data_IF_585912156991
#
_entry.id   IF_585912156991
#
_cell.length_a   1.000
_cell.length_b   1.000
_cell.length_c   1.000
_cell.angle_alpha   90.00
_cell.angle_beta   90.00
_cell.angle_gamma   90.00
#
_symmetry.space_group_name_H-M   'P 1'
#
loop_
_entity.id
_entity.type
_entity.pdbx_description
1 polymer ?
#
# COMPACT_ATOMS: atom_id res chain seq x y z
N UNK A 1 -3.43 -0.94 -25.90
CA UNK A 1 -2.35 0.14 -25.49
C UNK A 1 -2.12 1.10 -24.05
N UNK A 2 -1.30 1.26 -23.71
CA UNK A 2 -1.07 1.75 -22.21
C UNK A 2 -1.86 2.91 -21.92
N UNK A 3 -2.11 3.49 -22.58
CA UNK A 3 -3.05 4.68 -22.94
C UNK A 3 -4.55 4.47 -22.42
N UNK A 4 -5.02 3.89 -23.36
CA UNK A 4 -6.60 2.97 -23.13
C UNK A 4 -6.74 2.59 -21.83
N UNK A 5 -5.57 1.37 -21.21
CA UNK A 5 -5.34 1.20 -19.45
C UNK A 5 -6.06 2.26 -18.81
N UNK A 6 -5.27 3.52 -19.20
CA UNK A 6 -5.54 4.84 -18.20
C UNK A 6 -6.45 5.49 -18.48
N UNK A 7 -7.59 5.04 -19.41
CA UNK A 7 -8.92 6.14 -19.38
C UNK A 7 -9.95 5.32 -19.41
N UNK A 8 -9.42 3.95 -18.94
CA UNK A 8 -11.00 2.95 -19.23
C UNK A 8 -11.09 2.46 -17.85
N UNK A 9 -12.30 1.85 -17.07
CA UNK A 9 -12.47 1.22 -16.20
C UNK A 9 -12.76 -0.35 -16.53
N UNK A 10 -11.41 -1.36 -16.20
CA UNK A 10 -12.08 -2.41 -16.68
C UNK A 10 -12.38 -2.92 -15.13
N UNK A 11 -13.36 -4.11 -15.24
CA UNK A 11 -13.69 -4.70 -14.17
C UNK A 11 -14.05 -3.36 -13.20
N UNK A 12 -14.91 -2.51 -13.32
CA UNK A 12 -14.93 -1.71 -12.15
C UNK A 12 -14.01 -0.91 -11.52
N UNK A 13 -13.13 -1.34 -11.56
CA UNK A 13 -11.44 -0.16 -11.13
C UNK A 13 -10.87 0.49 -11.78
N UNK A 14 -10.00 1.69 -11.47
CA UNK A 14 -9.03 1.88 -11.83
C UNK A 14 -7.80 1.75 -11.32
N UNK A 15 -6.41 0.55 -12.09
CA UNK A 15 -5.59 0.14 -11.35
C UNK A 15 -4.93 0.13 -12.75
N UNK A 16 -4.55 0.87 -14.06
CA UNK A 16 -3.71 0.49 -15.15
C UNK A 16 -2.87 -0.11 -15.04
N UNK A 17 -1.88 0.57 -13.87
CA UNK A 17 -0.17 -0.14 -14.01
C UNK A 17 -0.36 -1.32 -13.57
N UNK A 18 -1.36 -1.82 -12.38
CA UNK A 18 -1.59 -3.61 -12.63
C UNK A 18 -1.91 -4.50 -13.42
N UNK A 19 -2.74 -3.32 -14.33
CA UNK A 19 -3.08 -4.52 -16.04
C UNK A 19 -2.11 -4.55 -16.59
N UNK A 20 -1.47 -3.63 -16.84
CA UNK A 20 -0.14 -3.40 -17.27
C UNK A 20 0.63 -4.72 -17.49
N UNK A 21 1.23 -4.23 -15.88
CA UNK A 21 1.79 -5.47 -15.25
C UNK A 21 1.27 -6.81 -16.02
N UNK A 22 0.66 -7.19 -15.65
CA UNK A 22 -0.44 -8.16 -16.71
C UNK A 22 -0.25 -8.36 -17.82
N UNK A 23 -0.34 -7.25 -18.71
CA UNK A 23 -0.36 -7.75 -19.99
C UNK A 23 1.21 -8.08 -20.05
N UNK A 24 2.49 -7.38 -19.77
CA UNK A 24 3.68 -7.63 -19.61
C UNK A 24 3.66 -9.49 -19.34
N UNK A 25 3.32 -10.03 -18.17
CA UNK A 25 3.58 -11.19 -17.70
C UNK A 25 3.19 -12.01 -18.86
N UNK A 26 1.96 -11.64 -19.35
CA UNK A 26 1.27 -12.21 -20.32
C UNK A 26 1.70 -12.47 -21.62
N UNK A 27 2.83 -11.39 -22.34
CA UNK A 27 3.11 -11.63 -23.52
C UNK A 27 4.96 -12.26 -22.97
N UNK A 28 5.27 -12.54 -22.17
CA UNK A 28 6.67 -12.93 -21.88
C UNK A 28 6.02 -14.37 -21.43
N UNK A 29 5.38 -15.09 -20.72
CA UNK A 29 4.77 -16.32 -20.07
C UNK A 29 3.32 -17.02 -20.91
N UNK A 30 2.71 -16.22 -21.58
CA UNK A 30 1.64 -16.36 -21.94
C UNK A 30 0.36 -16.63 -20.49
N UNK A 31 -0.50 -17.72 -21.17
CA UNK A 31 -0.97 -18.50 -20.18
C UNK A 31 -0.41 -19.69 -19.09
N UNK A 32 1.00 -19.68 -18.95
CA UNK A 32 1.92 -20.31 -17.95
C UNK A 32 1.63 -19.79 -16.17
N UNK A 33 0.71 -20.31 -15.66
CA UNK A 33 0.35 -19.63 -14.37
C UNK A 33 2.12 -19.13 -13.17
N UNK A 34 3.04 -20.23 -13.78
CA UNK A 34 4.33 -20.08 -13.18
C UNK A 34 4.95 -18.76 -13.06
N UNK A 35 5.08 -18.56 -14.78
CA UNK A 35 5.76 -16.90 -14.86
C UNK A 35 5.03 -15.77 -13.82
N UNK A 36 3.67 -15.80 -13.93
CA UNK A 36 3.22 -15.45 -13.05
C UNK A 36 2.44 -14.98 -11.71
N UNK A 37 2.81 -16.38 -11.17
CA UNK A 37 3.42 -16.72 -9.62
C UNK A 37 4.82 -15.93 -9.31
N UNK A 38 5.60 -16.15 -10.52
CA UNK A 38 6.88 -15.95 -10.46
C UNK A 38 7.25 -14.39 -10.04
N UNK A 39 6.64 -13.13 -10.72
CA UNK A 39 6.62 -11.95 -10.87
C UNK A 39 5.79 -11.66 -9.23
N UNK A 40 5.06 -12.08 -9.05
CA UNK A 40 4.63 -11.69 -7.42
C UNK A 40 5.54 -12.42 -6.44
N UNK A 41 5.75 -13.06 -6.32
CA UNK A 41 7.38 -14.04 -5.31
C UNK A 41 7.93 -12.80 -5.35
N UNK A 42 8.68 -12.46 -6.27
CA UNK A 42 9.88 -11.55 -6.97
C UNK A 42 9.05 -10.18 -6.40
N UNK A 43 8.36 -9.65 -6.67
CA UNK A 43 7.66 -8.38 -6.31
C UNK A 43 7.41 -8.59 -4.14
N UNK A 44 7.30 -9.58 -3.84
CA UNK A 44 7.35 -9.64 -2.18
C UNK A 44 8.49 -9.66 -1.66
N UNK A 45 9.68 -10.19 -2.98
CA UNK A 45 10.86 -10.37 -1.62
C UNK A 45 11.36 -8.51 -1.98
N UNK A 46 11.12 -8.03 -2.79
CA UNK A 46 11.57 -6.51 -3.16
C UNK A 46 10.83 -5.69 -1.97
N UNK A 47 9.50 -6.05 -1.23
CA UNK A 47 8.68 -5.47 -0.72
C UNK A 47 9.30 -5.95 0.65
N UNK A 48 9.59 -7.27 0.85
CA UNK A 48 10.52 -7.45 1.59
C UNK A 48 11.63 -6.56 2.33
N UNK A 49 12.56 -7.07 1.04
CA UNK A 49 14.35 -5.93 1.08
C UNK A 49 13.32 -4.62 1.52
N UNK A 50 12.35 -3.96 0.88
CA UNK A 50 12.20 -2.31 1.55
C UNK A 50 11.76 -2.01 2.93
N UNK A 51 10.97 -3.50 3.41
CA UNK A 51 11.06 -3.35 4.87
C UNK A 51 12.24 -2.85 5.47
N UNK A 52 12.91 -3.98 5.64
CA UNK A 52 14.20 -4.45 6.04
C UNK A 52 14.98 -2.39 5.74
N UNK A 53 15.38 -2.13 4.66
CA UNK A 53 15.80 -0.93 4.34
C UNK A 53 14.82 0.26 5.05
N UNK A 54 14.00 0.62 5.01
CA UNK A 54 12.96 1.50 5.76
C UNK A 54 12.96 1.31 7.36
N UNK A 55 13.05 0.08 7.98
CA UNK A 55 13.51 0.18 9.54
C UNK A 55 14.58 0.42 9.71
N UNK A 56 15.79 0.18 9.14
CA UNK A 56 16.93 0.65 9.05
C UNK A 56 17.48 2.05 9.06
N UNK A 57 16.94 2.63 7.88
CA UNK A 57 17.23 4.40 7.60
C UNK A 57 15.82 4.70 8.37
N UNK A 58 15.08 4.59 9.18
CA UNK A 58 14.01 5.12 9.77
C UNK A 58 13.90 5.17 11.40
N UNK A 59 14.93 4.01 11.89
CA UNK A 59 14.74 3.52 13.02
C UNK A 59 16.06 3.53 13.60
N UNK A 60 17.41 3.61 12.83
CA UNK A 60 18.50 3.65 13.04
C UNK A 60 19.33 5.27 12.62
N UNK A 61 18.09 6.01 12.70
CA UNK A 61 18.48 7.11 12.45
C UNK A 61 18.64 7.64 13.50
N UNK A 62 20.03 8.59 13.30
CA UNK A 62 20.71 9.66 14.66
C UNK A 62 21.45 8.52 15.62
N UNK A 63 21.41 7.67 15.48
CA UNK A 63 22.26 6.35 16.20
C UNK A 63 23.81 6.10 15.38
N UNK A 64 24.66 6.87 15.41
CA UNK A 64 25.82 6.69 14.64
C UNK A 64 26.81 5.78 14.44
N UNK A 65 27.18 4.71 14.52
CA UNK A 65 27.81 3.91 14.51
C UNK A 65 27.14 2.32 14.12
N UNK A 66 27.56 1.16 14.08
CA UNK A 66 27.18 -0.26 13.98
C UNK A 66 26.30 -0.71 14.69
N UNK A 67 25.26 -0.30 14.86
CA UNK A 67 24.07 -0.50 15.84
C UNK A 67 23.27 -1.89 15.50
N UNK A 68 24.21 -2.99 15.86
CA UNK A 68 23.71 -4.50 15.61
C UNK A 68 22.15 -4.54 15.87
N UNK A 69 21.75 -3.82 17.11
CA UNK A 69 20.13 -3.84 17.31
C UNK A 69 19.13 -3.48 16.34
N UNK A 70 19.91 -2.51 15.75
CA UNK A 70 19.03 -1.48 14.48
C UNK A 70 18.68 -2.96 13.45
N UNK A 71 19.96 -3.35 12.73
CA UNK A 71 19.95 -4.76 11.93
C UNK A 71 19.39 -5.68 11.89
N UNK A 72 19.33 -6.00 13.23
CA UNK A 72 19.11 -7.54 13.69
C UNK A 72 17.17 -6.96 13.88
N UNK A 73 17.31 -5.71 14.57
CA UNK A 73 15.25 -5.62 14.47
C UNK A 73 15.17 -5.64 12.93
N UNK A 74 15.58 -4.78 12.47
CA UNK A 74 15.42 -4.76 10.49
C UNK A 74 15.38 -6.30 10.21
N UNK A 75 16.28 -7.11 10.20
CA UNK A 75 16.01 -8.33 9.87
C UNK A 75 14.59 -8.94 10.57
N UNK A 76 14.50 -8.98 11.75
CA UNK A 76 13.35 -9.48 12.55
C UNK A 76 12.13 -9.23 11.88
N UNK A 77 12.12 -7.85 11.40
CA UNK A 77 10.35 -7.48 11.46
C UNK A 77 10.59 -7.67 9.35
N UNK A 78 11.76 -7.50 8.81
CA UNK A 78 11.50 -8.48 7.37
C UNK A 78 11.45 -9.75 6.98
N UNK A 79 11.71 -10.48 8.19
CA UNK A 79 11.11 -12.23 8.04
C UNK A 79 9.83 -12.19 8.64
N UNK A 80 9.56 -11.81 9.73
CA UNK A 80 8.00 -11.49 10.10
C UNK A 80 7.10 -10.63 8.82
N UNK A 81 7.66 -9.56 8.18
CA UNK A 81 6.97 -9.30 6.63
C UNK A 81 6.25 -10.60 5.47
N UNK A 82 8.05 -10.92 5.92
CA UNK A 82 8.46 -11.74 4.16
C UNK A 82 7.25 -13.30 4.66
N UNK A 83 7.58 -14.01 5.96
CA UNK A 83 7.12 -15.19 5.78
C UNK A 83 5.86 -15.48 6.82
N UNK A 84 5.21 -14.25 7.25
CA UNK A 84 3.93 -13.87 7.45
C UNK A 84 2.70 -14.52 6.86
N UNK A 85 2.01 -15.60 7.24
CA UNK A 85 0.85 -16.06 6.59
C UNK A 85 -0.33 -15.38 6.16
N UNK A 86 -0.38 -14.42 6.11
CA UNK A 86 -1.30 -12.90 6.23
C UNK A 86 -0.75 -12.31 4.53
N UNK A 87 0.44 -12.86 3.94
CA UNK A 87 1.12 -12.39 2.93
C UNK A 87 0.94 -13.26 1.87
N UNK A 88 0.32 -14.74 2.23
CA UNK A 88 0.21 -15.98 1.30
C UNK A 88 -1.43 -15.10 0.63
N UNK A 89 -2.40 -14.83 0.25
CA UNK A 89 -3.32 -14.24 -0.29
C UNK A 89 -2.47 -13.18 -1.40
N UNK A 90 -2.08 -12.29 -1.19
CA UNK A 90 -1.44 -11.26 -1.96
C UNK A 90 -0.34 -12.05 -3.01
N UNK A 91 0.32 -12.85 -2.73
CA UNK A 91 1.21 -13.61 -3.39
C UNK A 91 1.30 -14.62 -4.10
N UNK A 92 0.46 -15.93 -3.23
CA UNK A 92 -0.37 -16.92 -4.68
C UNK A 92 -1.83 -16.61 -5.23
N UNK A 93 -2.51 -15.65 -4.96
CA UNK A 93 -3.41 -15.12 -5.89
C UNK A 93 -2.99 -14.34 -6.98
N UNK A 94 -2.55 -14.89 -8.40
CA UNK A 94 -2.20 -14.03 -9.52
C UNK A 94 -3.13 -12.59 -9.37
N UNK A 95 -4.25 -12.74 -9.29
CA UNK A 95 -5.27 -11.01 -9.68
C UNK A 95 -4.70 -10.21 -8.32
N UNK A 96 -4.28 -10.37 -7.22
CA UNK A 96 -3.52 -9.69 -6.02
C UNK A 96 -2.87 -8.91 -6.13
N UNK A 97 -1.90 -9.13 -7.13
CA UNK A 97 -0.15 -9.04 -7.53
C UNK A 97 -0.27 -7.68 -7.18
N UNK A 98 -1.76 -6.51 -7.45
CA UNK A 98 -1.52 -5.62 -7.30
C UNK A 98 -1.28 -4.75 -6.10
N UNK A 99 -1.35 -5.68 -4.76
CA UNK A 99 -0.94 -5.41 -3.36
C UNK A 99 0.32 -5.29 -3.40
N UNK A 100 0.96 -6.13 -3.98
CA UNK A 100 2.25 -6.11 -4.40
C UNK A 100 3.41 -5.19 -4.91
N UNK A 101 2.53 -5.07 -6.40
CA UNK A 101 2.73 -3.71 -6.80
C UNK A 101 3.01 -2.53 -6.15
N UNK A 102 1.81 -2.18 -5.95
CA UNK A 102 1.25 -1.18 -4.67
C UNK A 102 1.93 -0.65 -3.47
N UNK A 103 2.50 -1.82 -2.75
CA UNK A 103 3.34 -2.00 -1.84
C UNK A 103 4.68 -1.40 -1.73
N UNK A 104 5.22 -2.03 -3.08
CA UNK A 104 6.68 -1.41 -3.55
C UNK A 104 6.60 0.13 -4.25
N UNK A 105 6.01 0.01 -4.99
CA UNK A 105 5.78 1.77 -5.08
C UNK A 105 5.19 2.87 -4.07
N UNK A 106 4.97 2.43 -2.90
CA UNK A 106 4.40 3.09 -1.98
C UNK A 106 6.04 2.53 -1.33
N UNK A 107 6.45 1.66 -0.67
CA UNK A 107 8.04 1.96 0.07
C UNK A 107 8.82 2.86 -0.31
N UNK A 108 8.89 2.38 -1.58
CA UNK A 108 9.88 3.37 -2.63
C UNK A 108 9.92 4.64 -2.50
N UNK A 109 8.28 5.12 -2.41
CA UNK A 109 7.92 6.72 -2.18
C UNK A 109 8.50 6.75 -0.88
N UNK A 110 8.50 6.14 -0.07
CA UNK A 110 8.66 6.21 1.59
C UNK A 110 10.19 6.45 1.66
N UNK A 111 10.99 5.78 0.48
CA UNK A 111 12.14 6.07 0.59
C UNK A 111 12.70 7.04 -0.16
N UNK A 112 12.08 7.76 -1.01
CA UNK A 112 12.44 8.68 -1.86
C UNK A 112 11.75 9.66 -0.92
N UNK A 113 11.10 9.76 -0.10
CA UNK A 113 10.90 10.76 1.02
C UNK A 113 11.76 10.94 1.86
N UNK A 114 12.50 9.69 2.32
CA UNK A 114 14.07 10.02 3.44
C UNK A 114 15.01 10.61 2.78
N UNK A 115 14.81 10.07 1.42
CA UNK A 115 16.22 10.91 1.08
C UNK A 115 15.62 12.44 0.49
N UNK A 116 15.06 12.71 0.21
CA UNK A 116 14.18 14.34 -0.29
C UNK A 116 13.94 14.78 0.79
N UNK A 117 14.01 14.50 2.23
CA UNK A 117 14.25 15.11 3.95
C UNK A 117 15.96 15.18 4.03
N UNK A 118 16.88 14.72 3.69
CA UNK A 118 18.15 14.45 3.84
C UNK A 118 18.44 15.82 3.06
N UNK A 119 18.36 15.01 1.33
CA UNK A 119 18.90 16.32 0.57
C UNK A 119 18.39 17.36 0.33
N UNK A 120 17.20 17.56 0.49
CA UNK A 120 15.57 18.53 -0.43
C UNK A 120 16.55 18.94 -1.49
N UNK A 121 16.73 18.07 -2.48
CA UNK A 121 17.33 18.24 -3.95
C UNK A 121 15.15 17.95 -4.47
N UNK A 122 15.48 19.04 -5.31
CA UNK A 122 13.75 19.15 -6.04
C UNK A 122 13.42 17.77 -6.69
N UNK A 123 14.58 17.29 -8.09
CA UNK A 123 14.68 16.07 -8.60
C UNK A 123 14.05 14.72 -7.81
N UNK A 124 14.50 14.97 -6.25
CA UNK A 124 13.90 14.00 -5.35
C UNK A 124 12.89 13.72 -5.20
N UNK A 125 12.00 15.27 -4.88
CA UNK A 125 10.59 15.33 -4.58
C UNK A 125 9.95 15.10 -6.59
N UNK A 126 10.46 15.16 -7.18
CA UNK A 126 9.75 14.76 -8.64
C UNK A 126 9.71 13.09 -8.77
N UNK A 127 10.84 12.02 -8.14
CA UNK A 127 10.95 11.01 -8.57
C UNK A 127 9.76 10.58 -7.16
N UNK A 128 9.72 10.77 -6.30
CA UNK A 128 8.69 10.96 -5.06
C UNK A 128 7.25 11.01 -5.63
N UNK A 129 7.32 12.03 -5.99
CA UNK A 129 6.12 12.15 -6.49
C UNK A 129 5.27 11.49 -8.21
N UNK A 130 6.34 10.98 -8.70
CA UNK A 130 6.52 10.07 -9.77
C UNK A 130 5.98 8.81 -9.29
N UNK A 131 6.30 7.99 -8.32
CA UNK A 131 6.53 6.51 -8.16
C UNK A 131 4.90 7.04 -6.91
N UNK A 132 4.80 7.85 -6.09
CA UNK A 132 3.57 8.13 -5.72
C UNK A 132 2.29 7.98 -7.20
N UNK A 133 2.51 8.52 -8.12
CA UNK A 133 1.63 8.39 -8.92
C UNK A 133 1.32 7.02 -9.08
N UNK A 134 2.35 6.76 -9.82
CA UNK A 134 2.29 5.02 -10.19
C UNK A 134 1.95 4.22 -9.14
N UNK A 135 2.30 4.75 -7.68
CA UNK A 135 1.20 3.84 -6.48
C UNK A 135 -0.27 3.72 -6.71
N UNK A 136 -0.74 4.97 -6.87
CA UNK A 136 -2.10 4.98 -6.52
C UNK A 136 -2.93 4.31 -8.09
N UNK A 137 -1.85 4.42 -9.25
CA UNK A 137 -2.49 3.69 -10.74
C UNK A 137 -2.30 2.21 -10.35
N UNK A 138 -1.57 1.46 -9.49
CA UNK A 138 -1.37 0.38 -9.06
C UNK A 138 -3.09 0.10 -8.23
N UNK A 139 -3.16 0.86 -6.68
CA UNK A 139 -4.62 0.08 -6.30
C UNK A 139 -4.55 1.42 -5.60
N UNK A 140 -5.49 2.08 -5.80
CA UNK A 140 -6.71 2.94 -5.09
C UNK A 140 -6.07 3.05 -3.18
N UNK A 141 -5.90 2.08 -2.75
CA UNK A 141 -5.36 2.49 -1.04
C UNK A 141 -4.14 3.48 -0.93
N UNK A 142 -3.60 3.71 -1.80
CA UNK A 142 -2.24 4.37 -1.68
C UNK A 142 -2.66 5.55 -1.80
N UNK A 143 -4.15 5.79 -1.59
CA UNK A 143 -4.19 7.96 -1.37
C UNK A 143 -4.08 7.93 0.42
N UNK A 144 -3.86 6.68 1.37
CA UNK A 144 -3.05 7.18 2.40
C UNK A 144 -1.95 7.79 2.27
N UNK A 145 -0.90 7.47 1.82
CA UNK A 145 0.86 7.73 1.63
C UNK A 145 1.01 9.18 1.70
N UNK A 146 0.01 10.41 2.16
CA UNK A 146 0.28 11.59 2.37
C UNK A 146 -0.17 11.49 3.90
N UNK A 147 -0.87 10.89 4.29
CA UNK A 147 -1.08 10.71 6.17
C UNK A 147 0.18 10.62 6.86
N UNK A 148 0.19 8.89 5.85
CA UNK A 148 2.20 8.27 6.49
C UNK A 148 3.16 9.13 6.16
N UNK A 149 3.39 9.92 5.01
CA UNK A 149 3.96 10.65 5.48
C UNK A 149 4.56 11.81 6.64
N UNK A 150 2.75 12.16 6.57
CA UNK A 150 3.13 13.33 8.01
C UNK A 150 3.56 12.34 9.32
N UNK A 151 2.87 11.26 9.29
CA UNK A 151 3.35 10.56 10.30
C UNK A 151 4.68 10.16 10.84
N UNK A 152 5.20 10.04 9.54
CA UNK A 152 6.88 9.99 9.60
C UNK A 152 7.61 11.11 9.72
N UNK A 153 6.60 12.08 9.83
CA UNK A 153 7.33 13.66 10.31
C UNK A 153 7.24 13.74 11.52
N UNK A 154 6.08 12.81 12.63
CA UNK A 154 5.89 13.27 13.78
C UNK A 154 7.25 12.04 14.62
N UNK A 155 6.94 10.89 13.71
CA UNK A 155 7.87 9.89 14.25
C UNK A 155 8.42 8.86 12.98
N UNK A 156 9.29 9.00 12.61
CA UNK A 156 10.51 8.86 13.21
C UNK A 156 11.56 10.05 12.65
N UNK A 157 11.07 11.14 11.78
CA UNK A 157 11.94 11.71 11.40
C UNK A 157 11.86 13.35 11.81
N UNK A 158 11.18 13.00 12.93
CA UNK A 158 11.09 14.10 13.60
C UNK A 158 10.98 15.78 13.33
N UNK A 159 10.12 15.93 12.38
CA UNK A 159 10.64 17.33 12.19
C UNK A 159 9.11 18.23 12.15
N UNK A 160 7.97 17.21 12.95
CA UNK A 160 6.82 17.75 13.56
C UNK A 160 6.55 17.83 14.93
N UNK A 161 7.47 18.79 15.52
CA UNK A 161 7.78 18.58 17.21
C UNK A 161 6.72 19.60 17.58
N UNK A 162 6.19 20.76 17.16
CA UNK A 162 5.39 22.03 17.57
C UNK A 162 4.32 21.95 15.99
N UNK A 163 3.09 23.11 16.56
CA UNK A 163 2.53 23.56 16.21
C UNK A 163 2.73 24.19 14.79
N UNK A 164 3.47 24.91 15.06
CA UNK A 164 4.20 25.29 14.43
C UNK A 164 4.91 24.91 13.06
N UNK A 165 5.16 23.53 13.38
CA UNK A 165 5.96 23.28 12.08
C UNK A 165 5.00 22.54 11.33
N UNK A 166 3.37 22.32 11.30
CA UNK A 166 2.65 21.43 10.75
C UNK A 166 2.19 22.34 9.30
N UNK A 167 2.50 23.63 9.33
CA UNK A 167 1.51 24.29 8.03
C UNK A 167 2.71 23.96 6.57
N UNK A 168 4.35 24.40 6.72
CA UNK A 168 5.04 24.06 5.66
C UNK A 168 5.11 22.50 5.01
N UNK A 169 4.64 21.17 6.51
CA UNK A 169 4.69 20.32 6.08
C UNK A 169 3.39 19.92 5.05
N UNK A 170 2.52 21.10 6.15
CA UNK A 170 1.17 20.55 4.99
C UNK A 170 1.06 20.95 3.66
N UNK A 171 2.09 22.26 3.41
CA UNK A 171 1.96 23.08 2.19
C UNK A 171 3.09 21.94 0.85
N UNK A 172 3.87 21.55 1.84
CA UNK A 172 5.06 20.75 1.06
C UNK A 172 4.04 19.11 0.55
N UNK A 173 2.97 19.22 0.77
CA UNK A 173 2.23 17.60 0.63
C UNK A 173 1.11 17.77 0.13
N UNK A 174 0.92 19.05 -0.09
CA UNK A 174 -0.36 19.60 -0.64
C UNK A 174 -0.63 18.90 -2.63
N UNK A 175 1.09 19.13 -3.16
CA UNK A 175 0.56 17.99 -4.42
C UNK A 175 0.05 16.79 -4.51
N UNK A 176 0.68 16.35 -3.33
CA UNK A 176 0.43 14.64 -3.34
C UNK A 176 -1.00 14.62 -2.22
N UNK A 177 -1.95 15.48 -1.66
CA UNK A 177 -3.25 15.55 -1.20
C UNK A 177 -4.00 15.81 -2.63
N UNK A 178 -3.85 16.21 -3.49
CA UNK A 178 -4.41 16.63 -5.09
C UNK A 178 -4.30 15.28 -5.52
N UNK A 179 -3.21 14.57 -5.93
CA UNK A 179 -3.29 13.78 -6.39
C UNK A 179 -3.93 12.48 -6.11
N UNK A 180 -3.39 12.32 -4.47
CA UNK A 180 -4.74 11.61 -3.56
C UNK A 180 -5.78 11.57 -4.16
N UNK A 181 -6.98 12.77 -3.74
CA UNK A 181 -8.35 13.03 -4.28
C UNK A 181 -8.38 12.93 -5.45
N UNK A 182 -7.57 13.18 -6.49
CA UNK A 182 -8.25 12.72 -7.87
C UNK A 182 -7.62 11.30 -8.02
N UNK A 183 -6.97 10.65 -7.44
CA UNK A 183 -7.27 8.75 -7.54
C UNK A 183 -8.65 8.45 -6.70
N UNK A 184 -8.77 9.01 -6.00
CA UNK A 184 -10.30 8.68 -4.67
C UNK A 184 -11.23 8.88 -6.07
N UNK A 185 -11.42 10.33 -6.04
CA UNK A 185 -12.70 10.58 -7.11
C UNK A 185 -12.47 9.67 -8.83
N UNK A 186 -11.62 9.09 -9.02
CA UNK A 186 -11.48 8.72 -10.54
C UNK A 186 -11.95 6.91 -9.95
N UNK A 187 -11.69 6.54 -8.49
CA UNK A 187 -12.15 5.03 -8.00
C UNK A 187 -13.64 5.35 -7.63
N UNK A 188 -14.24 6.35 -7.27
CA UNK A 188 -15.80 6.48 -7.00
C UNK A 188 -16.36 6.05 -8.07
N UNK A 189 -15.83 7.25 -9.25
CA UNK A 189 -16.56 6.68 -11.15
C UNK A 189 -16.30 5.70 -11.56
N UNK A 190 -14.94 4.81 -11.14
CA UNK A 190 -15.15 3.46 -11.52
C UNK A 190 -15.42 2.72 -10.67
N UNK A 191 -15.95 2.59 -9.49
CA UNK A 191 -16.46 1.68 -8.86
C UNK A 191 -18.28 2.00 -9.15
N UNK A 192 -18.63 3.17 -9.15
CA UNK A 192 -20.05 3.68 -9.67
C UNK A 192 -20.75 3.15 -10.83
N UNK A 193 -19.52 2.57 -11.88
CA UNK A 193 -20.48 1.72 -13.02
C UNK A 193 -20.82 0.41 -13.18
N UNK A 194 -20.76 -0.26 -11.66
CA UNK A 194 -20.77 -1.61 -11.11
C UNK A 194 -21.60 -1.79 -10.11
N UNK A 195 -22.31 -0.64 -9.42
CA UNK A 195 -23.84 -0.59 -8.18
C UNK A 195 -22.42 -1.00 -7.18
N UNK A 196 -21.56 -1.04 -6.92
CA UNK A 196 -20.12 -1.75 -5.88
C UNK A 196 -20.33 -0.94 -4.56
N UNK A 197 -21.15 0.08 -5.11
CA UNK A 197 -21.08 0.97 -4.00
C UNK A 197 -22.44 0.97 -3.46
N UNK A 198 -22.22 -0.14 -2.26
CA UNK A 198 -23.71 -0.59 -1.49
C UNK A 198 -24.35 0.70 -1.03
N UNK A 199 -26.00 0.95 -1.02
CA UNK A 199 -26.42 2.19 -0.56
C UNK A 199 -26.65 1.85 0.80
N UNK A 200 -27.02 3.29 1.54
CA UNK A 200 -27.37 2.66 2.59
C UNK A 200 -28.15 2.25 2.96
N UNK A 201 -28.86 2.01 2.13
CA UNK A 201 -30.62 1.27 2.46
C UNK A 201 -30.34 -0.30 2.47
N UNK A 202 -29.15 -1.24 1.63
CA UNK A 202 -28.57 -2.29 1.77
C UNK A 202 -27.97 -2.77 3.06
N UNK A 203 -27.11 -1.78 3.34
CA UNK A 203 -26.04 -1.73 4.66
C UNK A 203 -26.59 -0.33 5.41
N UNK A 204 -26.99 -0.55 6.46
CA UNK A 204 -26.94 0.92 7.34
C UNK A 204 -25.56 1.36 8.06
N UNK A 205 -25.53 2.65 8.12
CA UNK A 205 -24.42 3.57 8.59
C UNK A 205 -24.35 2.86 10.47
N UNK A 206 -24.71 2.29 11.10
CA UNK A 206 -24.64 1.04 12.31
C UNK A 206 -24.06 -0.11 11.88
N UNK A 207 -24.42 -1.10 11.02
CA UNK A 207 -23.70 -1.95 10.69
C UNK A 207 -21.89 -1.72 9.60
N UNK A 208 -21.95 -0.39 9.28
CA UNK A 208 -20.47 -0.04 8.66
C UNK A 208 -19.92 0.01 9.64
N UNK A 209 -20.08 0.91 10.89
CA UNK A 209 -19.52 0.95 12.00
C UNK A 209 -19.12 0.18 12.50
N UNK A 210 -19.87 -1.16 13.23
CA UNK A 210 -19.76 -1.80 13.88
C UNK A 210 -18.68 -3.11 12.99
N UNK A 211 -18.95 -3.28 11.75
CA UNK A 211 -17.87 -3.85 10.76
C UNK A 211 -16.88 -3.23 10.53
N UNK A 212 -16.79 -2.11 10.88
CA UNK A 212 -15.13 -1.43 10.80
C UNK A 212 -14.42 -1.35 12.05
N UNK A 213 -15.12 -1.40 13.57
CA UNK A 213 -14.27 -2.22 14.48
C UNK A 213 -13.66 -3.20 14.61
N UNK A 214 -14.86 -4.04 14.25
CA UNK A 214 -14.30 -5.55 14.04
C UNK A 214 -13.61 -5.79 13.17
N UNK A 215 -13.43 -5.23 11.77
CA UNK A 215 -12.69 -5.68 11.10
C UNK A 215 -11.21 -5.07 11.79
N UNK A 216 -10.97 -4.13 12.45
CA UNK A 216 -9.89 -3.77 12.89
C UNK A 216 -8.86 -4.72 13.87
N UNK A 217 -10.22 -5.52 14.97
CA UNK A 217 -9.62 -6.01 15.68
C UNK A 217 -9.39 -7.32 15.11
N UNK A 218 -10.20 -8.05 13.80
CA UNK A 218 -9.37 -9.15 13.49
C UNK A 218 -8.13 -9.36 12.86
N UNK A 219 -8.55 -8.06 12.31
CA UNK A 219 -6.11 -7.61 11.51
C UNK A 219 -5.73 -7.87 12.47
N UNK A 220 -5.60 -7.42 14.43
CA UNK A 220 -4.92 -7.71 15.05
C UNK A 220 -4.72 -9.10 15.27
N UNK A 221 -5.57 -9.65 15.75
CA UNK A 221 -5.91 -10.83 15.98
C UNK A 221 -5.21 -12.14 15.47
N UNK A 222 -5.15 -11.80 14.23
CA UNK A 222 -4.37 -12.19 12.74
C UNK A 222 -3.50 -11.84 12.35
N UNK A 223 -2.82 -10.84 13.10
CA UNK A 223 -1.42 -11.07 13.27
C UNK A 223 -0.26 -11.46 13.90
N UNK A 224 -1.52 -11.95 15.39
CA UNK A 224 -1.12 -13.10 16.07
C UNK A 224 -0.81 -14.47 15.85
N UNK A 225 -2.48 -14.65 15.47
CA UNK A 225 -2.93 -15.70 15.37
C UNK A 225 -3.70 -15.81 13.36
N UNK A 226 -3.20 -16.10 12.56
CA UNK A 226 -3.76 -16.30 11.03
C UNK A 226 -3.90 -17.24 11.16
N UNK A 227 -5.68 -17.65 11.71
CA UNK A 227 -6.69 -18.88 11.85
C UNK A 227 -7.88 -18.38 10.14
N UNK A 228 -8.31 -19.43 10.08
CA UNK A 228 -9.44 -19.45 9.17
C UNK A 228 -9.90 -17.75 7.91
N UNK A 229 -7.80 -18.62 7.12
CA UNK A 229 -7.90 -17.25 5.92
C UNK A 229 -8.70 -17.93 5.19
N UNK A 230 -9.49 -17.13 5.02
CA UNK A 230 -10.73 -17.68 3.88
C UNK A 230 -11.04 -16.86 3.06
N UNK A 231 -10.91 -17.06 1.66
CA UNK A 231 -11.14 -15.79 0.44
C UNK A 231 -11.98 -14.96 0.51
N UNK A 232 -13.34 -15.46 1.12
CA UNK A 232 -14.83 -14.45 1.00
C UNK A 232 -15.44 -14.78 2.93
N UNK A 233 -15.72 -14.10 3.45
CA UNK A 233 -16.50 -13.90 4.85
C UNK A 233 -17.57 -12.79 4.46
N UNK A 234 -18.88 -13.78 4.15
CA UNK A 234 -20.20 -13.27 4.31
C UNK A 234 -20.32 -12.10 5.24
N UNK A 235 -20.80 -11.44 4.94
CA UNK A 235 -21.81 -10.09 6.41
C UNK A 235 -22.99 -11.33 6.32
N UNK A 236 -23.27 -12.21 7.58
CA UNK A 236 -24.71 -12.54 8.04
C UNK A 236 -25.36 -13.79 8.18
N UNK A 237 -24.70 -14.69 7.13
CA UNK A 237 -25.36 -16.52 7.21
C UNK A 237 -24.51 -17.51 8.21
N UNK A 238 -23.61 -17.40 8.14
CA UNK A 238 -22.25 -17.53 9.28
C UNK A 238 -21.63 -16.83 10.04
N UNK A 239 -21.41 -16.43 10.82
CA UNK A 239 -20.39 -15.53 11.63
C UNK A 239 -19.37 -16.83 11.79
N UNK A 240 -18.09 -16.65 10.99
CA UNK A 240 -17.33 -18.03 11.54
C UNK A 240 -16.15 -17.34 12.60
N UNK A 241 -16.63 -16.88 13.39
CA UNK A 241 -16.66 -15.36 14.22
C UNK A 241 -17.01 -15.57 15.35
N UNK A 242 -17.82 -16.60 15.50
CA UNK A 242 -18.22 -17.28 16.70
C UNK A 242 -18.04 -18.55 16.80
#
# INVERSE_FOLDING_TARGET
NFFEMTVSFHSANWHPLTWFSHALDYQIYGLNPWGHHLTSLFLHGLNTCWVFALFVLLVGRGKEGSNYSVYVGGIFTALLFGLHPLRVESVAWISERKDLLCGFLYFSTIGAYYLYVREKKRWIYSVMFFLFALAIMSKPMAVTLPIVLLLLDIFPLERLRLAKDLPPLVMEKLPLFALSLMGGVLTLLAQGTTGAVRTLQETSLSDRIINSFHTLWAYIEKTFWPRDLLPFYPLWENPSWL
#
